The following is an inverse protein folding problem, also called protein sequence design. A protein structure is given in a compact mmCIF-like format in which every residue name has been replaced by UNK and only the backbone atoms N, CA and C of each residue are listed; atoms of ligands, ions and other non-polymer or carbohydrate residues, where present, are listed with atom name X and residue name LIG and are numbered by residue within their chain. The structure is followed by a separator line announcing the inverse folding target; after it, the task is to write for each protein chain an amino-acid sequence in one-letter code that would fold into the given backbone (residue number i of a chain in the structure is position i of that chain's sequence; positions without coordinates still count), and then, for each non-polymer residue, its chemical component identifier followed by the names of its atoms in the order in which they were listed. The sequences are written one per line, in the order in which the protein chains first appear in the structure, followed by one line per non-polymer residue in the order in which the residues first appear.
data_IF_359156555305
#
_entry.id   IF_359156555305
#
_cell.length_a   1.000
_cell.length_b   1.000
_cell.length_c   1.000
_cell.angle_alpha   90.00
_cell.angle_beta   90.00
_cell.angle_gamma   90.00
#
_symmetry.space_group_name_H-M   'P 1'
#
loop_
_entity.id
_entity.type
_entity.pdbx_description
1 polymer ?
#
# COMPACT_ATOMS: atom_id res chain seq x y z
N UNK A 1 -44.69 19.02 -18.53
CA UNK A 1 -43.89 18.41 -19.03
C UNK A 1 -42.05 19.01 -18.80
N UNK A 2 -41.66 19.93 -18.28
CA UNK A 2 -40.78 20.59 -18.08
C UNK A 2 -39.88 20.39 -16.89
N UNK A 3 -40.98 20.08 -15.75
CA UNK A 3 -41.08 19.74 -14.35
C UNK A 3 -40.30 18.29 -14.55
N UNK A 4 -40.72 17.18 -15.29
CA UNK A 4 -40.82 15.86 -15.44
C UNK A 4 -39.36 15.76 -15.86
N UNK A 5 -39.16 16.71 -16.88
CA UNK A 5 -37.86 16.78 -17.38
C UNK A 5 -36.41 16.66 -16.53
N UNK A 6 -36.70 18.06 -15.91
CA UNK A 6 -35.54 18.81 -14.84
C UNK A 6 -35.46 17.41 -13.53
N UNK A 7 -36.63 17.05 -13.22
CA UNK A 7 -36.86 15.60 -12.06
C UNK A 7 -36.15 14.44 -12.81
N UNK A 8 -36.21 14.19 -13.82
CA UNK A 8 -35.84 12.86 -14.46
C UNK A 8 -34.31 13.21 -14.84
N UNK A 9 -33.30 14.23 -14.81
CA UNK A 9 -32.27 14.69 -14.69
C UNK A 9 -31.71 14.50 -13.71
N UNK A 10 -31.88 15.05 -12.50
CA UNK A 10 -31.79 14.86 -11.38
C UNK A 10 -31.46 14.02 -10.59
N UNK A 11 -32.58 12.71 -10.78
CA UNK A 11 -32.50 11.88 -10.74
C UNK A 11 -31.01 10.98 -11.24
N UNK A 12 -31.14 11.03 -12.64
CA UNK A 12 -29.81 10.47 -13.57
C UNK A 12 -28.86 10.76 -12.62
N UNK A 13 -28.65 12.83 -12.80
CA UNK A 13 -27.33 13.24 -12.19
C UNK A 13 -26.57 12.63 -10.62
N UNK A 14 -28.01 12.01 -9.74
CA UNK A 14 -27.25 11.21 -8.46
C UNK A 14 -27.20 9.42 -8.62
N UNK A 15 -28.09 9.05 -10.02
CA UNK A 15 -27.94 7.70 -9.75
C UNK A 15 -26.67 7.19 -10.38
N UNK A 16 -26.32 7.92 -11.23
CA UNK A 16 -24.45 7.42 -11.67
C UNK A 16 -23.55 7.54 -11.21
N UNK A 17 -23.09 8.71 -10.89
CA UNK A 17 -22.24 8.25 -9.72
C UNK A 17 -22.44 7.89 -8.11
N UNK A 18 -24.17 7.71 -7.76
CA UNK A 18 -24.46 6.10 -7.19
C UNK A 18 -23.74 5.09 -7.50
N UNK A 19 -24.29 4.75 -8.59
CA UNK A 19 -24.24 3.24 -9.41
C UNK A 19 -22.76 2.95 -9.80
N UNK A 20 -21.78 3.83 -9.71
CA UNK A 20 -20.33 3.64 -10.14
C UNK A 20 -19.57 3.80 -8.78
N UNK A 21 -19.89 4.28 -7.97
CA UNK A 21 -19.40 3.78 -6.16
C UNK A 21 -19.88 2.43 -5.70
N UNK A 22 -21.09 2.13 -5.87
CA UNK A 22 -21.59 0.80 -5.31
C UNK A 22 -21.00 -0.46 -6.35
N UNK A 23 -20.29 -0.10 -7.62
CA UNK A 23 -20.05 -0.76 -8.48
C UNK A 23 -17.91 -0.99 -8.10
N UNK A 24 -17.63 -0.12 -7.45
CA UNK A 24 -16.39 -0.02 -7.27
C UNK A 24 -16.07 -1.07 -6.49
N UNK A 25 -17.18 -0.52 -4.80
CA UNK A 25 -17.08 -1.50 -4.15
C UNK A 25 -17.31 -2.94 -4.18
N UNK A 26 -18.50 -3.92 -4.80
CA UNK A 26 -18.96 -4.84 -5.21
C UNK A 26 -17.46 -5.37 -5.82
N UNK A 27 -16.92 -5.01 -7.01
CA UNK A 27 -16.06 -5.12 -8.08
C UNK A 27 -15.02 -4.58 -8.01
N UNK A 28 -14.42 -4.83 -6.84
CA UNK A 28 -12.95 -3.64 -6.60
C UNK A 28 -11.85 -3.64 -7.63
N UNK A 29 -11.45 -2.71 -8.18
CA UNK A 29 -10.03 -2.77 -8.89
C UNK A 29 -9.31 -3.54 -8.81
N UNK A 30 -8.68 -4.86 -8.98
CA UNK A 30 -7.53 -5.45 -8.48
C UNK A 30 -6.55 -6.25 -9.87
N UNK A 31 -4.99 -5.79 -9.88
CA UNK A 31 -4.25 -5.60 -10.74
C UNK A 31 -3.35 -7.16 -10.13
N UNK A 32 -3.51 -8.34 -10.64
CA UNK A 32 -3.01 -9.56 -10.61
C UNK A 32 -1.39 -9.16 -11.12
N UNK A 33 -0.62 -9.94 -10.50
CA UNK A 33 0.76 -9.56 -10.58
C UNK A 33 0.92 -10.70 -12.37
N UNK A 34 1.63 -9.68 -13.77
CA UNK A 34 2.96 -9.12 -13.14
C UNK A 34 2.32 -7.25 -13.68
N UNK A 35 0.96 -6.98 -12.94
CA UNK A 35 0.51 -5.74 -12.87
C UNK A 35 0.03 -5.14 -14.00
N UNK A 36 -0.22 -6.39 -15.04
CA UNK A 36 -0.56 -5.60 -16.52
C UNK A 36 -2.26 -5.22 -16.52
N UNK A 37 -2.60 -4.11 -16.71
CA UNK A 37 -3.88 -3.53 -17.12
C UNK A 37 -4.51 -4.45 -18.63
N UNK A 38 -5.37 -5.27 -18.52
CA UNK A 38 -6.45 -5.60 -19.48
C UNK A 38 -5.82 -4.88 -21.05
N UNK A 39 -5.84 -5.27 -22.09
CA UNK A 39 -5.16 -4.97 -23.21
C UNK A 39 -6.35 -4.49 -24.33
N UNK A 40 -7.63 -4.44 -23.58
CA UNK A 40 -8.92 -4.05 -24.36
C UNK A 40 -9.70 -2.29 -24.36
N UNK A 41 -8.74 -1.46 -23.49
CA UNK A 41 -8.83 -0.10 -24.00
C UNK A 41 -7.72 0.97 -24.39
N UNK A 42 -8.66 1.08 -25.53
CA UNK A 42 -7.56 1.61 -26.42
C UNK A 42 -7.12 3.23 -26.38
N UNK A 43 -7.96 3.57 -25.23
CA UNK A 43 -7.56 5.00 -24.52
C UNK A 43 -5.60 4.79 -23.47
N UNK A 44 -6.19 3.63 -22.85
CA UNK A 44 -4.91 3.87 -21.80
C UNK A 44 -3.88 3.18 -22.68
N UNK A 45 -3.70 2.72 -23.62
CA UNK A 45 -1.86 2.30 -23.97
C UNK A 45 -1.30 3.26 -23.67
N UNK A 46 -2.12 4.32 -24.09
CA UNK A 46 -1.28 6.07 -23.63
C UNK A 46 -0.72 6.40 -22.53
N UNK A 47 -0.86 5.08 -21.64
CA UNK A 47 -0.89 5.92 -19.91
C UNK A 47 0.39 4.72 -19.37
N UNK A 48 1.25 4.00 -20.51
CA UNK A 48 2.04 3.09 -19.76
C UNK A 48 3.20 3.38 -18.47
N UNK A 49 3.76 5.03 -18.63
CA UNK A 49 3.64 5.72 -18.05
C UNK A 49 3.31 7.46 -17.66
N UNK A 50 3.19 7.49 -16.35
CA UNK A 50 2.01 8.98 -15.98
C UNK A 50 3.05 9.67 -15.38
N UNK A 51 3.90 10.40 -15.79
CA UNK A 51 4.95 10.95 -14.57
C UNK A 51 4.35 12.56 -13.95
N UNK A 52 3.25 12.46 -14.66
CA UNK A 52 2.63 13.64 -13.97
C UNK A 52 1.36 13.98 -13.09
N UNK A 53 1.41 12.65 -12.68
CA UNK A 53 0.53 12.11 -11.54
C UNK A 53 1.57 11.36 -9.84
N UNK A 54 0.64 11.61 -9.32
CA UNK A 54 1.00 11.55 -7.65
C UNK A 54 0.04 10.38 -7.62
N UNK A 55 0.30 9.41 -6.31
CA UNK A 55 -0.24 8.17 -6.72
C UNK A 55 -0.15 7.92 -5.25
N UNK A 56 -0.93 7.81 -3.92
CA UNK A 56 -0.87 6.89 -2.49
C UNK A 56 -0.67 5.84 -2.33
N UNK A 57 0.48 4.85 -1.97
CA UNK A 57 0.72 3.57 -1.39
C UNK A 57 0.19 3.47 -0.15
N UNK A 58 -1.11 3.04 0.62
CA UNK A 58 -0.63 2.87 1.94
C UNK A 58 -1.20 1.47 2.56
N UNK A 59 0.16 1.14 3.51
CA UNK A 59 0.01 0.01 4.15
C UNK A 59 0.39 0.96 5.38
N UNK A 60 0.37 -0.76 6.23
CA UNK A 60 0.94 -0.36 7.94
C UNK A 60 2.62 -0.60 7.65
N UNK A 61 2.58 -1.15 6.90
CA UNK A 61 4.31 -1.69 7.03
C UNK A 61 5.14 -2.05 8.13
N UNK A 62 4.80 -2.96 8.97
CA UNK A 62 4.72 -3.71 10.42
C UNK A 62 5.61 -4.78 10.45
N UNK A 63 7.23 -5.20 9.87
CA UNK A 63 7.63 -4.59 8.96
C UNK A 63 7.64 -4.17 7.21
N UNK A 64 7.75 -3.62 6.71
CA UNK A 64 8.10 -3.21 5.41
C UNK A 64 8.77 -4.51 5.24
N UNK A 65 8.97 -4.74 3.99
CA UNK A 65 9.60 -6.41 3.37
C UNK A 65 9.64 -6.32 1.73
N UNK A 66 10.22 -7.45 1.31
CA UNK A 66 10.48 -7.35 -0.31
C UNK A 66 9.67 -7.04 -1.27
N UNK A 67 7.88 -7.73 -0.74
CA UNK A 67 7.09 -7.87 -1.54
C UNK A 67 6.43 -6.17 -1.57
N UNK A 68 6.29 -5.14 -0.44
CA UNK A 68 5.76 -3.94 -0.53
C UNK A 68 7.16 -3.47 -1.37
N UNK A 69 7.93 -3.52 -1.37
CA UNK A 69 9.25 -2.95 -2.26
C UNK A 69 9.08 -3.05 -3.26
N UNK A 70 8.97 -4.24 -3.77
CA UNK A 70 8.87 -4.62 -5.28
C UNK A 70 7.36 -4.13 -6.00
N UNK A 71 6.12 -4.10 -5.10
CA UNK A 71 5.06 -3.21 -5.47
C UNK A 71 5.44 -1.34 -5.46
N UNK A 72 6.04 -1.15 -4.38
CA UNK A 72 6.42 0.51 -4.21
C UNK A 72 7.51 1.10 -5.70
N UNK A 73 8.29 0.06 -6.29
CA UNK A 73 9.40 0.62 -7.19
C UNK A 73 8.27 0.49 -8.79
N UNK A 74 7.57 -0.44 -8.75
CA UNK A 74 6.75 -0.85 -9.89
C UNK A 74 5.64 0.53 -9.63
N UNK A 75 5.35 1.25 -8.45
CA UNK A 75 4.57 2.23 -9.05
C UNK A 75 5.69 3.21 -9.33
N UNK A 76 6.77 3.45 -8.55
CA UNK A 76 8.37 4.59 -8.99
C UNK A 76 8.09 4.48 -10.41
N UNK A 77 8.55 3.64 -10.95
CA UNK A 77 8.46 3.34 -12.44
C UNK A 77 7.54 4.11 -13.43
N UNK A 78 6.19 3.83 -12.77
CA UNK A 78 4.60 4.47 -13.34
C UNK A 78 4.59 5.85 -13.43
N UNK A 79 4.60 6.43 -12.34
CA UNK A 79 4.11 7.16 -11.67
C UNK A 79 5.37 9.00 -11.46
N UNK A 80 5.27 10.15 -11.54
CA UNK A 80 5.77 11.11 -11.18
C UNK A 80 6.32 11.09 -9.77
N UNK A 81 5.21 10.75 -8.79
CA UNK A 81 5.88 11.05 -7.15
C UNK A 81 4.67 9.58 -6.78
N UNK A 82 5.41 8.91 -5.85
CA UNK A 82 4.49 7.64 -4.78
C UNK A 82 5.02 7.98 -3.39
N UNK A 83 3.48 8.65 -3.06
CA UNK A 83 3.65 8.68 -1.62
C UNK A 83 3.48 7.12 -0.70
N UNK A 84 4.29 6.24 -0.18
CA UNK A 84 3.92 5.56 1.16
C UNK A 84 3.46 5.58 1.90
N UNK A 85 2.19 6.16 2.58
CA UNK A 85 1.52 6.28 3.74
C UNK A 85 1.40 5.06 4.29
N UNK A 86 1.73 5.10 5.70
CA UNK A 86 2.03 4.55 7.14
C UNK A 86 0.96 4.85 7.93
N UNK A 87 -0.02 4.25 7.73
CA UNK A 87 -1.54 4.37 8.58
C UNK A 87 -0.80 3.91 10.19
N UNK A 88 -1.96 4.44 10.58
CA UNK A 88 -1.93 4.17 12.27
C UNK A 88 -3.12 4.07 12.61
N UNK A 89 -3.11 2.56 12.57
CA UNK A 89 -5.01 2.45 12.85
C UNK A 89 -4.92 1.75 14.82
N UNK A 90 -5.90 2.82 14.89
CA UNK A 90 -5.64 2.65 16.50
C UNK A 90 -6.52 1.13 17.08
N UNK A 91 -7.10 0.33 16.10
CA UNK A 91 -7.60 -1.04 16.46
C UNK A 91 -6.92 -1.62 16.59
N UNK A 92 -5.28 -1.04 15.80
CA UNK A 92 -4.20 -2.09 16.07
C UNK A 92 -2.92 -2.05 17.22
N UNK A 93 -2.75 -3.03 17.87
CA UNK A 93 -1.53 -3.00 18.20
C UNK A 93 -0.30 -2.72 17.17
N UNK A 94 0.69 -2.29 17.43
CA UNK A 94 2.02 -2.05 16.47
C UNK A 94 3.00 -2.54 17.56
N UNK A 95 3.94 -3.80 17.21
CA UNK A 95 5.24 -3.79 17.94
C UNK A 95 6.60 -2.84 18.30
N UNK A 96 6.37 -1.44 17.22
CA UNK A 96 6.94 -0.45 16.59
C UNK A 96 6.57 1.28 16.60
N UNK A 97 6.59 2.30 16.52
CA UNK A 97 6.27 3.19 16.30
C UNK A 97 6.02 3.32 15.32
N UNK A 98 4.82 4.00 14.65
CA UNK A 98 4.85 4.12 12.99
C UNK A 98 6.10 5.46 12.66
N UNK A 99 7.11 6.40 12.93
CA UNK A 99 8.19 6.81 12.90
C UNK A 99 9.20 6.08 12.86
N UNK A 100 9.10 4.69 13.47
CA UNK A 100 10.13 4.03 13.12
C UNK A 100 9.78 2.67 11.74
N UNK A 101 8.46 2.74 11.44
CA UNK A 101 8.31 1.88 10.39
C UNK A 101 8.49 2.55 9.20
N UNK A 102 8.52 3.70 9.12
CA UNK A 102 8.49 4.65 8.16
C UNK A 102 9.97 5.21 8.22
N UNK A 103 11.08 4.80 8.96
CA UNK A 103 12.23 5.29 8.94
C UNK A 103 12.80 3.80 8.40
N UNK A 104 12.26 2.74 8.54
CA UNK A 104 13.22 1.03 8.22
C UNK A 104 12.57 1.40 6.73
N UNK A 105 11.41 1.85 6.21
CA UNK A 105 11.28 1.82 4.70
C UNK A 105 11.89 2.76 3.78
N UNK A 106 12.49 4.15 4.89
CA UNK A 106 13.11 4.63 3.39
C UNK A 106 14.59 4.34 2.96
N UNK A 107 14.82 3.36 4.58
CA UNK A 107 16.45 2.56 4.47
C UNK A 107 16.42 1.84 3.74
N UNK A 108 15.10 0.73 3.20
CA UNK A 108 14.61 0.12 2.31
C UNK A 108 14.86 0.61 0.64
N UNK A 109 14.25 1.75 0.74
CA UNK A 109 14.19 2.67 -0.54
C UNK A 109 15.67 3.13 -0.68
N UNK A 110 16.56 3.29 -0.13
CA UNK A 110 17.93 4.04 -0.17
C UNK A 110 18.53 3.29 -1.39
N UNK A 111 18.62 2.18 -1.13
CA UNK A 111 19.25 0.85 -1.99
C UNK A 111 20.64 0.26 -1.52
N UNK A 112 20.84 0.73 0.05
CA UNK A 112 22.18 0.31 0.21
C UNK A 112 23.50 1.42 -0.13
N UNK A 113 24.79 0.61 -0.33
CA UNK A 113 25.57 1.39 -1.12
C UNK A 113 25.71 1.17 -2.09
N UNK A 114 24.94 0.56 -3.13
CA UNK A 114 24.84 -0.02 -4.51
C UNK A 114 23.48 0.77 -5.04
N UNK A 115 22.81 1.40 -4.73
CA UNK A 115 21.86 2.40 -4.60
C UNK A 115 20.62 1.37 -5.76
N UNK A 116 20.60 -0.28 -5.69
CA UNK A 116 20.04 -1.08 -6.55
C UNK A 116 18.68 -0.57 -6.46
N UNK A 117 17.97 -0.27 -5.74
CA UNK A 117 16.25 -0.28 -4.94
C UNK A 117 16.20 1.09 -4.74
N UNK A 118 17.15 2.64 -5.08
CA UNK A 118 16.75 3.24 -5.10
C UNK A 118 15.81 4.04 -5.41
N UNK A 119 14.59 4.45 -4.89
CA UNK A 119 13.13 5.02 -5.55
C UNK A 119 13.14 7.02 -5.35
N UNK A 120 14.08 7.46 -5.75
CA UNK A 120 14.33 9.16 -5.69
C UNK A 120 13.05 9.67 -5.78
N UNK A 121 11.45 9.13 -6.69
CA UNK A 121 10.28 9.85 -6.55
C UNK A 121 9.30 9.59 -5.53
N UNK A 122 9.80 8.17 -4.49
CA UNK A 122 9.03 7.29 -3.71
C UNK A 122 9.37 8.26 -2.62
N UNK A 123 8.17 9.18 -1.75
CA UNK A 123 8.15 9.73 -0.18
C UNK A 123 7.14 8.83 0.91
N UNK A 124 7.97 9.08 2.06
CA UNK A 124 7.37 7.92 2.53
C UNK A 124 6.86 8.97 4.33
N UNK A 125 5.71 8.93 4.45
CA UNK A 125 4.91 9.69 5.59
C UNK A 125 3.98 9.04 6.35
N UNK A 126 4.63 9.31 7.68
CA UNK A 126 2.93 8.75 8.75
C UNK A 126 2.21 9.43 9.00
N UNK A 127 0.56 8.91 8.74
CA UNK A 127 -0.05 9.64 8.52
C UNK A 127 -1.54 9.29 9.54
N UNK A 128 -1.98 10.39 10.07
CA UNK A 128 -2.88 10.14 11.42
C UNK A 128 -3.98 10.52 10.37
N UNK A 129 -5.42 9.41 11.66
CA UNK A 129 -6.44 9.66 10.92
C UNK A 129 -6.90 9.33 9.16
N UNK A 130 -7.80 9.53 8.28
CA UNK A 130 -8.39 9.13 7.51
C UNK A 130 -7.33 9.21 6.05
N UNK A 131 -6.33 8.56 5.57
CA UNK A 131 -5.74 8.57 4.77
C UNK A 131 -6.20 9.40 3.41
N UNK A 132 -7.87 9.44 3.22
CA UNK A 132 -7.97 9.30 1.80
C UNK A 132 -7.87 11.39 1.94
N UNK A 133 -8.13 11.46 3.32
CA UNK A 133 -7.57 12.89 3.38
C UNK A 133 -6.72 13.77 2.95
N UNK A 134 -5.22 13.28 3.46
CA UNK A 134 -4.29 13.30 3.26
C UNK A 134 -3.70 13.34 1.75
N UNK A 135 -3.82 11.98 1.30
CA UNK A 135 -4.30 11.98 -0.65
C UNK A 135 -4.48 13.07 -1.07
N UNK A 136 -5.64 14.14 -0.74
CA UNK A 136 -6.18 15.15 -1.37
C UNK A 136 -5.42 15.84 -0.90
N UNK A 137 -4.98 16.54 -0.03
CA UNK A 137 -3.67 17.72 0.30
C UNK A 137 -2.66 17.51 -0.52
N UNK A 138 -2.44 15.71 -1.17
CA UNK A 138 -1.19 15.45 -2.04
C UNK A 138 -1.85 15.75 -3.54
N UNK A 139 -2.90 16.07 -3.63
CA UNK A 139 -3.79 16.22 -5.10
C UNK A 139 -2.88 14.54 -5.34
N UNK A 140 -3.62 13.77 -4.55
CA UNK A 140 -3.21 12.28 -5.32
C UNK A 140 -4.44 12.04 -6.28
N UNK A 141 -3.94 11.22 -7.40
CA UNK A 141 -4.88 10.37 -8.55
C UNK A 141 -5.51 9.33 -8.22
N UNK A 142 -4.57 8.56 -7.42
CA UNK A 142 -4.58 7.34 -7.07
C UNK A 142 -4.42 6.78 -5.74
N UNK A 143 -5.36 5.48 -4.97
CA UNK A 143 -4.92 5.11 -4.07
C UNK A 143 -4.34 3.73 -4.42
N UNK A 144 -3.39 2.81 -4.13
CA UNK A 144 -3.06 2.21 -4.06
C UNK A 144 -2.84 1.43 -2.87
N UNK A 145 -3.20 -0.27 -2.53
CA UNK A 145 -2.99 -1.12 -1.52
C UNK A 145 -2.11 -2.62 -1.89
N UNK A 146 -1.17 -2.67 -1.13
CA UNK A 146 -1.45 -4.33 -1.55
C UNK A 146 -1.73 -5.48 -0.91
N UNK A 147 -2.38 -6.52 -1.58
CA UNK A 147 -3.00 -8.05 -1.17
C UNK A 147 -2.00 -9.44 -1.34
N UNK A 148 -2.20 -9.81 -0.71
CA UNK A 148 -1.32 -11.23 -1.20
C UNK A 148 -2.42 -11.94 -2.52
N UNK A 149 -3.07 -12.14 -2.02
CA UNK A 149 -4.66 -12.29 -2.66
C UNK A 149 -5.83 -11.85 -2.32
N UNK A 150 -6.85 -11.28 -3.52
CA UNK A 150 -8.26 -10.67 -3.13
C UNK A 150 -8.86 -11.99 -2.13
N UNK A 151 -8.61 -13.49 -2.60
CA UNK A 151 -9.30 -14.11 -1.60
C UNK A 151 -9.12 -14.70 0.63
N UNK A 152 -7.79 -14.10 0.50
CA UNK A 152 -7.16 -14.12 1.88
C UNK A 152 -7.11 -12.90 2.37
N UNK A 153 -7.00 -11.79 1.98
CA UNK A 153 -6.65 -10.36 2.45
C UNK A 153 -7.61 -9.16 1.99
N UNK A 154 -8.95 -9.75 1.24
CA UNK A 154 -9.99 -9.37 0.78
C UNK A 154 -11.05 -8.89 1.35
N UNK A 155 -11.18 -9.61 2.67
CA UNK A 155 -12.26 -8.85 3.64
C UNK A 155 -12.04 -8.06 4.58
N UNK A 156 -10.70 -7.81 4.87
CA UNK A 156 -10.20 -6.92 5.60
C UNK A 156 -9.97 -5.60 5.23
N UNK A 157 -9.60 -6.09 3.98
CA UNK A 157 -9.36 -4.63 2.58
C UNK A 157 -10.52 -3.80 2.40
N UNK A 158 -11.97 -4.88 1.87
CA UNK A 158 -13.06 -4.18 1.65
C UNK A 158 -14.02 -3.05 2.77
N UNK A 159 -13.15 -3.32 3.66
CA UNK A 159 -13.59 -2.34 5.13
C UNK A 159 -13.03 -0.98 4.90
N UNK A 160 -11.94 -0.92 4.60
CA UNK A 160 -10.97 0.20 4.17
C UNK A 160 -11.73 1.20 2.82
N UNK A 161 -11.74 0.10 1.84
CA UNK A 161 -12.26 0.53 0.39
C UNK A 161 -13.65 1.36 0.91
N UNK A 162 -14.45 0.64 1.19
CA UNK A 162 -15.79 0.95 1.93
C UNK A 162 -15.37 2.65 2.52
N UNK A 163 -14.80 2.87 3.62
CA UNK A 163 -14.41 4.02 4.40
C UNK A 163 -13.58 4.95 3.25
N UNK A 164 -13.06 4.75 2.71
CA UNK A 164 -11.90 5.86 1.11
C UNK A 164 -12.95 5.72 0.22
N UNK A 165 -14.04 4.96 -0.23
CA UNK A 165 -14.92 5.35 -1.18
C UNK A 165 -16.13 6.31 -0.67
N UNK A 166 -16.53 6.27 0.48
CA UNK A 166 -17.93 6.75 1.27
C UNK A 166 -17.14 7.55 2.45
N UNK A 167 -15.74 7.69 2.56
CA UNK A 167 -15.99 8.80 3.62
C UNK A 167 -15.13 10.34 2.87
N UNK A 168 -14.94 10.53 1.43
CA UNK A 168 -14.92 11.58 1.22
C UNK A 168 -16.35 12.39 0.75
N UNK A 169 -17.53 11.56 0.76
CA UNK A 169 -18.78 12.09 0.76
C UNK A 169 -19.70 12.23 2.15
N UNK A 170 -19.55 11.02 3.33
CA UNK A 170 -19.97 11.45 4.25
C UNK A 170 -19.76 12.17 5.13
N UNK A 171 -17.86 12.32 5.00
CA UNK A 171 -17.48 12.62 6.28
C UNK A 171 -16.18 13.84 6.09
N UNK A 172 -16.57 13.89 4.95
CA UNK A 172 -15.90 15.32 3.55
C UNK A 172 -16.59 16.19 3.06
N UNK A 173 -16.43 17.01 2.57
CA UNK A 173 -16.69 18.14 1.91
C UNK A 173 -17.60 17.80 0.55
N UNK A 174 -18.16 16.86 0.51
CA UNK A 174 -18.64 16.11 -0.45
C UNK A 174 -17.75 16.20 -1.73
N UNK A 175 -16.74 15.36 -1.37
CA UNK A 175 -15.93 14.93 -2.71
C UNK A 175 -15.69 13.80 -3.35
N UNK A 176 -15.73 13.73 -4.55
CA UNK A 176 -15.57 12.23 -5.41
C UNK A 176 -13.70 11.68 -4.89
N UNK A 177 -14.49 10.11 -4.36
CA UNK A 177 -13.34 9.71 -4.13
C UNK A 177 -12.10 8.67 -5.17
N UNK A 178 -11.38 8.92 -4.34
CA UNK A 178 -9.98 8.13 -5.15
C UNK A 178 -9.91 6.99 -5.40
N UNK A 179 -9.73 6.39 -6.54
CA UNK A 179 -9.71 5.29 -6.84
C UNK A 179 -8.79 4.70 -6.27
N UNK A 180 -9.48 3.72 -5.72
CA UNK A 180 -8.55 2.32 -4.86
C UNK A 180 -8.07 1.47 -5.87
N UNK A 181 -6.99 0.98 -5.90
CA UNK A 181 -6.70 -0.43 -6.15
C UNK A 181 -5.99 -1.21 -6.19
N UNK A 182 -6.06 -2.19 -5.76
CA UNK A 182 -5.42 -3.23 -5.06
C UNK A 182 -3.56 -3.94 -6.09
N UNK A 183 -2.96 -4.01 -5.28
CA UNK A 183 -1.97 -4.74 -6.38
C UNK A 183 -1.71 -6.23 -5.44
N UNK A 184 -2.23 -7.06 -6.34
CA UNK A 184 -1.65 -8.39 -5.99
C UNK A 184 -0.50 -8.68 -5.89
N UNK A 185 -0.12 -9.58 -4.98
CA UNK A 185 1.42 -9.74 -4.77
C UNK A 185 2.04 -10.61 -5.49
N UNK A 186 3.25 -10.29 -6.35
CA UNK A 186 4.01 -11.10 -6.87
C UNK A 186 4.35 -12.85 -6.17
N UNK A 187 3.64 -13.68 -7.27
CA UNK A 187 3.94 -14.68 -6.29
C UNK A 187 5.05 -15.70 -5.86
N UNK A 188 6.54 -14.80 -6.14
CA UNK A 188 7.56 -15.00 -5.77
C UNK A 188 7.38 -14.54 -4.21
N UNK A 189 7.04 -13.69 -3.49
CA UNK A 189 6.87 -13.19 -2.52
C UNK A 189 5.81 -13.29 -1.93
N UNK A 190 4.55 -14.33 -1.96
CA UNK A 190 3.55 -14.80 -1.36
C UNK A 190 3.62 -15.28 0.08
N UNK A 191 4.67 -16.25 0.06
CA UNK A 191 5.08 -16.38 1.71
C UNK A 191 5.94 -15.43 2.62
N UNK A 192 6.02 -14.48 2.23
CA UNK A 192 6.70 -13.14 2.41
C UNK A 192 5.66 -12.44 3.56
N UNK A 193 5.41 -11.80 5.13
CA UNK A 193 4.35 -11.49 5.57
C UNK A 193 5.21 -10.98 6.49
N UNK A 194 4.84 -9.41 6.85
CA UNK A 194 5.09 -8.96 8.08
C UNK A 194 5.22 -9.61 9.74
N UNK A 195 4.27 -10.86 9.62
CA UNK A 195 4.11 -11.83 10.40
C UNK A 195 5.43 -12.69 11.07
N UNK A 196 5.39 -13.35 9.69
CA UNK A 196 6.68 -14.06 9.60
C UNK A 196 8.47 -13.23 10.20
N UNK A 197 8.21 -11.96 9.55
CA UNK A 197 9.36 -11.39 9.48
C UNK A 197 9.53 -10.95 11.28
N UNK A 198 8.72 -10.76 11.43
CA UNK A 198 8.56 -10.42 13.18
C UNK A 198 9.19 -11.44 13.93
N UNK A 199 8.33 -12.70 13.61
CA UNK A 199 8.56 -14.06 14.35
C UNK A 199 9.88 -14.25 14.09
N UNK A 200 10.89 -14.16 13.01
CA UNK A 200 11.67 -14.56 12.72
C UNK A 200 12.89 -13.61 13.51
N UNK A 201 12.67 -12.13 13.94
CA UNK A 201 13.60 -11.05 14.80
C UNK A 201 13.41 -11.96 15.90
N UNK A 202 12.27 -11.92 16.68
CA UNK A 202 12.52 -12.42 18.13
C UNK A 202 13.17 -13.52 17.94
N UNK A 203 12.97 -14.75 17.47
CA UNK A 203 13.91 -15.69 17.58
C UNK A 203 15.39 -15.57 17.30
N UNK A 204 15.80 -14.62 16.86
CA UNK A 204 17.24 -13.83 16.30
C UNK A 204 17.67 -13.39 17.77
N UNK A 205 16.66 -12.34 17.96
CA UNK A 205 17.22 -11.77 19.48
C UNK A 205 17.43 -12.48 20.36
N UNK A 206 16.30 -13.52 20.63
CA UNK A 206 16.30 -14.32 21.79
C UNK A 206 17.82 -15.44 22.06
N UNK A 207 18.09 -16.27 20.36
CA UNK A 207 19.10 -16.33 20.36
C UNK A 207 20.65 -15.80 20.93
N UNK A 208 20.51 -14.48 20.09
CA UNK A 208 21.98 -13.57 20.87
C UNK A 208 22.19 -13.46 22.29
N UNK A 209 20.41 -13.35 22.61
CA UNK A 209 20.89 -13.15 24.46
C UNK A 209 21.13 -14.08 25.07
N UNK A 210 20.84 -15.61 24.48
CA UNK A 210 21.29 -16.71 24.94
C UNK A 210 22.95 -17.11 24.48
N UNK A 211 23.50 -16.10 24.01
CA UNK A 211 25.19 -16.08 23.35
C UNK A 211 25.63 -17.19 22.90
N UNK A 212 24.50 -18.02 21.74
CA UNK A 212 24.52 -18.14 20.88
C UNK A 212 25.02 -17.23 19.84
N UNK A 213 26.23 -17.89 19.33
CA UNK A 213 27.34 -16.86 18.36
C UNK A 213 26.85 -16.86 16.94
N UNK A 214 26.17 -18.41 16.58
CA UNK A 214 25.91 -19.06 15.31
C UNK A 214 24.26 -18.63 14.98
N UNK A 215 23.64 -17.55 14.48
CA UNK A 215 22.05 -17.40 14.02
C UNK A 215 22.23 -17.19 12.68
N UNK A 216 23.37 -17.57 12.06
CA UNK A 216 23.37 -17.58 10.35
C UNK A 216 22.28 -18.51 9.67
N UNK A 217 21.78 -19.76 10.46
CA UNK A 217 20.74 -19.85 9.43
C UNK A 217 19.57 -18.90 9.52
N UNK A 218 19.12 -18.37 10.44
CA UNK A 218 17.97 -17.27 10.66
C UNK A 218 18.30 -16.28 10.19
N UNK A 219 19.81 -15.53 9.83
CA UNK A 219 19.64 -14.33 8.96
C UNK A 219 19.71 -14.65 7.30
N UNK A 220 20.19 -16.20 6.88
CA UNK A 220 19.85 -16.73 5.92
C UNK A 220 18.18 -16.48 5.30
N UNK A 221 17.87 -17.04 6.34
CA UNK A 221 15.93 -16.83 5.98
C UNK A 221 15.60 -15.27 6.11
N UNK A 222 16.00 -14.82 7.12
CA UNK A 222 15.51 -12.84 6.86
C UNK A 222 15.94 -12.39 5.80
N UNK A 223 16.99 -12.53 4.93
CA UNK A 223 17.66 -12.02 3.87
C UNK A 223 16.50 -12.40 2.50
N UNK A 224 15.68 -13.34 2.95
CA UNK A 224 14.53 -13.54 1.87
C UNK A 224 13.35 -12.86 1.86
N UNK A 225 13.38 -12.07 3.25
CA UNK A 225 12.33 -11.72 3.55
C UNK A 225 12.32 -10.01 3.63
N UNK A 226 13.80 -9.36 4.08
CA UNK A 226 13.92 -8.46 3.75
C UNK A 226 15.29 -8.18 3.24
N UNK A 227 15.68 -6.99 2.65
CA UNK A 227 17.09 -6.22 2.55
C UNK A 227 18.14 -6.50 3.23
N UNK A 228 19.40 -7.00 2.99
CA UNK A 228 20.11 -7.22 4.18
C UNK A 228 20.52 -5.75 4.54
N UNK A 229 20.98 -4.29 4.02
CA UNK A 229 21.33 -3.63 4.51
C UNK A 229 20.09 -2.74 5.46
N UNK A 230 18.57 -3.52 5.22
CA UNK A 230 18.39 -2.83 6.77
C UNK A 230 17.82 -4.50 8.09
N UNK A 231 18.62 -5.05 7.77
CA UNK A 231 18.65 -6.55 8.18
C UNK A 231 18.48 -6.06 9.99
N UNK A 232 19.57 -5.38 10.68
CA UNK A 232 20.11 -5.11 11.60
C UNK A 232 19.06 -4.36 12.42
N UNK A 233 18.70 -2.95 11.76
CA UNK A 233 17.68 -2.20 12.33
C UNK A 233 16.38 -2.77 12.48
N UNK A 234 15.74 -4.52 11.32
CA UNK A 234 14.58 -4.78 11.66
C UNK A 234 15.04 -5.28 12.93
N UNK A 235 15.82 -6.18 13.09
CA UNK A 235 16.22 -6.65 14.39
C UNK A 235 15.82 -6.76 15.54
N UNK A 236 16.61 -5.02 15.41
CA UNK A 236 16.36 -4.61 16.90
C UNK A 236 15.07 -4.27 17.24
N UNK A 237 14.36 -3.72 16.18
CA UNK A 237 13.31 -2.98 15.97
C UNK A 237 12.37 -3.83 16.57
N UNK A 238 12.04 -5.27 15.75
CA UNK A 238 10.96 -5.60 15.75
C UNK A 238 11.43 -7.50 16.77
N UNK A 239 12.78 -7.44 17.24
CA UNK A 239 13.42 -8.46 18.00
C UNK A 239 13.14 -8.58 19.55
N UNK A 240 11.80 -7.90 20.21
CA UNK A 240 11.70 -7.63 21.81
C UNK A 240 10.23 -8.55 21.60
#
# INVERSE_FOLDING_TARGET
MMIHLLLFAALLSAFIPLSILLYRIVSPTILSFPWQLPSGSSSASRRKHDKTKTVVFAGSFNPPHWGHLVMIRYLAERYGRVICCIGVNPNKRYDVTPQTRAQILRDMLSGGDDGSTRCKNVQVEVVTGYIWRYARTQNASLFYRGIRTWSADGQDERQLQILNSWGPLLLGPLVWPLQTIFLEGDPKYRHVSSTVTRQLCAKIRKRRLNGEVEVHAELEELTKLVPEWVMDKVVDAYGR
#
